data_IF_258176517251
#
_entry.id   IF_258176517251
#
_cell.length_a   1.000
_cell.length_b   1.000
_cell.length_c   1.000
_cell.angle_alpha   90.00
_cell.angle_beta   90.00
_cell.angle_gamma   90.00
#
_symmetry.space_group_name_H-M   'P 1'
#
loop_
_entity.id
_entity.type
_entity.pdbx_description
1 polymer ?
#
# COMPACT_ATOMS: atom_id res chain seq x y z
N UNK A 1 -2.44 13.76 -12.86
CA UNK A 1 -1.24 12.73 -11.98
C UNK A 1 0.22 12.92 -13.08
N UNK A 2 0.68 13.90 -13.15
CA UNK A 2 1.55 13.84 -14.30
C UNK A 2 3.25 12.84 -13.67
N UNK A 3 3.45 12.38 -14.72
CA UNK A 3 4.44 10.89 -14.56
C UNK A 3 5.77 11.74 -14.63
N UNK A 4 6.48 11.72 -13.25
CA UNK A 4 7.82 11.74 -13.52
C UNK A 4 8.93 10.33 -12.76
N UNK A 5 9.72 9.92 -13.24
CA UNK A 5 10.50 8.77 -12.85
C UNK A 5 11.40 8.18 -13.89
N UNK A 6 12.57 9.28 -14.19
CA UNK A 6 13.66 9.72 -15.03
C UNK A 6 14.48 7.76 -15.13
N UNK A 7 14.45 7.76 -15.93
CA UNK A 7 15.75 6.19 -16.18
C UNK A 7 17.00 7.07 -16.56
N UNK A 8 17.74 7.06 -15.50
CA UNK A 8 19.24 7.42 -15.52
C UNK A 8 19.80 5.96 -16.35
N UNK A 9 20.29 5.61 -17.45
CA UNK A 9 21.27 4.74 -18.08
C UNK A 9 22.37 5.05 -17.80
N UNK A 10 23.11 5.13 -16.76
CA UNK A 10 23.97 5.03 -16.22
C UNK A 10 24.90 3.68 -15.89
N UNK A 11 25.93 3.45 -16.99
CA UNK A 11 26.86 2.64 -16.25
C UNK A 11 27.32 2.19 -15.09
N UNK A 12 27.11 1.53 -14.45
CA UNK A 12 27.58 1.14 -13.02
C UNK A 12 29.26 1.76 -12.77
N UNK A 13 29.39 2.30 -12.60
CA UNK A 13 30.94 2.97 -11.88
C UNK A 13 30.71 1.92 -10.76
N UNK A 14 31.86 1.23 -9.71
CA UNK A 14 31.87 0.06 -8.73
C UNK A 14 31.40 0.99 -7.59
N UNK A 15 31.92 2.58 -7.83
CA UNK A 15 31.77 3.42 -6.72
C UNK A 15 29.74 3.53 -6.36
N UNK A 16 29.48 3.61 -7.66
CA UNK A 16 27.89 3.90 -7.79
C UNK A 16 27.27 2.56 -6.99
N UNK A 17 27.77 1.88 -6.86
CA UNK A 17 26.99 0.75 -6.34
C UNK A 17 26.83 0.09 -4.74
N UNK A 18 28.29 1.38 -3.88
CA UNK A 18 27.79 1.41 -2.47
C UNK A 18 27.30 2.26 -2.20
N UNK A 19 27.15 3.37 -3.01
CA UNK A 19 25.90 4.58 -2.79
C UNK A 19 24.41 3.94 -2.88
N UNK A 20 24.25 3.15 -3.78
CA UNK A 20 23.29 2.52 -4.06
C UNK A 20 22.31 1.78 -3.38
N UNK A 21 23.79 0.54 -2.97
CA UNK A 21 23.34 0.06 -1.54
C UNK A 21 23.13 0.58 -0.52
N UNK A 22 23.82 1.50 -0.20
CA UNK A 22 23.37 2.64 1.27
C UNK A 22 21.75 3.27 0.94
N UNK A 23 21.36 3.25 0.04
CA UNK A 23 20.15 4.01 -0.35
C UNK A 23 19.27 3.60 -0.60
N UNK A 24 19.51 2.43 -0.83
CA UNK A 24 18.20 1.25 -1.00
C UNK A 24 17.59 0.50 0.30
N UNK A 25 18.64 0.83 1.69
CA UNK A 25 19.14 0.17 3.06
C UNK A 25 18.23 1.20 3.78
N UNK A 26 18.94 2.68 3.74
CA UNK A 26 17.75 3.72 4.44
C UNK A 26 16.55 3.94 4.06
N UNK A 27 15.97 3.45 2.40
CA UNK A 27 14.66 3.53 1.97
C UNK A 27 13.49 2.33 2.77
N UNK A 28 14.33 1.52 2.91
CA UNK A 28 13.64 0.04 3.79
C UNK A 28 13.86 0.11 5.25
N UNK A 29 14.43 0.87 5.78
CA UNK A 29 14.67 1.15 7.30
C UNK A 29 13.44 2.05 7.51
N UNK A 30 13.06 3.11 6.41
CA UNK A 30 12.01 4.69 7.34
C UNK A 30 10.59 3.98 6.22
N UNK A 31 10.81 2.31 5.66
CA UNK A 31 9.27 2.17 5.47
C UNK A 31 9.01 1.11 5.95
N UNK A 32 10.22 0.64 6.68
CA UNK A 32 9.55 -0.39 7.98
C UNK A 32 8.49 0.08 9.04
N UNK A 33 9.62 1.83 9.56
CA UNK A 33 8.55 1.96 10.74
C UNK A 33 7.74 3.37 10.40
N UNK A 34 7.36 3.27 9.30
CA UNK A 34 5.82 3.80 8.56
C UNK A 34 4.69 3.86 9.04
N UNK A 35 4.46 2.59 9.02
CA UNK A 35 3.45 1.54 8.84
C UNK A 35 3.40 0.97 10.18
N UNK A 36 2.10 1.27 10.89
CA UNK A 36 2.40 0.40 12.02
C UNK A 36 1.38 -0.94 11.21
N UNK A 37 1.97 -2.09 11.57
CA UNK A 37 1.68 -3.35 10.83
C UNK A 37 -0.03 -3.26 10.80
N UNK A 38 0.31 -3.29 9.32
CA UNK A 38 -1.42 -2.66 8.56
C UNK A 38 -2.80 -2.98 9.63
N UNK A 39 -3.03 -2.25 10.46
CA UNK A 39 -3.70 -2.05 11.59
C UNK A 39 -4.80 -2.83 11.14
N UNK A 40 -5.08 -3.84 11.55
CA UNK A 40 -6.44 -4.98 11.11
C UNK A 40 -7.76 -4.01 10.35
N UNK A 41 -8.25 -4.10 9.26
CA UNK A 41 -9.33 -3.40 8.45
C UNK A 41 -10.52 -3.88 9.69
N UNK A 42 -10.62 -3.00 10.30
CA UNK A 42 -12.15 -3.16 11.02
C UNK A 42 -13.17 -3.54 10.16
N UNK A 43 -13.27 -4.80 10.37
CA UNK A 43 -14.53 -5.98 9.51
C UNK A 43 -15.74 -5.81 10.28
N UNK A 44 -15.88 -4.44 11.21
CA UNK A 44 -17.07 -4.50 12.12
C UNK A 44 -17.87 -3.88 11.49
N UNK A 45 -18.97 -4.42 10.60
CA UNK A 45 -20.08 -4.11 9.64
C UNK A 45 -20.72 -2.99 10.70
N UNK A 46 -21.16 -2.29 10.83
CA UNK A 46 -22.59 -1.40 11.50
C UNK A 46 -23.52 -2.28 11.85
N UNK A 47 -24.28 -2.31 12.90
CA UNK A 47 -25.71 -3.07 12.76
C UNK A 47 -26.45 -2.65 11.47
N UNK A 48 -27.28 -3.83 10.76
CA UNK A 48 -27.77 -3.03 10.08
C UNK A 48 -28.53 -1.51 9.89
N UNK A 49 -28.46 -0.90 9.34
CA UNK A 49 -29.60 0.08 9.08
C UNK A 49 -30.73 -0.05 8.79
N UNK A 50 -31.53 0.81 8.98
CA UNK A 50 -32.97 0.73 8.86
C UNK A 50 -33.37 0.32 7.18
N UNK A 51 -32.74 0.79 6.55
CA UNK A 51 -32.49 0.87 4.82
C UNK A 51 -32.18 -0.37 4.62
N UNK A 52 -31.14 -1.27 5.09
CA UNK A 52 -30.83 -2.32 4.99
C UNK A 52 -32.33 -3.50 4.93
N UNK A 53 -33.29 -3.47 5.65
CA UNK A 53 -34.31 -4.03 5.50
C UNK A 53 -35.13 -4.22 4.10
N UNK A 54 -34.54 -3.57 3.23
CA UNK A 54 -35.58 -3.27 2.30
C UNK A 54 -35.40 -4.37 1.16
N UNK A 55 -33.59 -5.12 1.48
CA UNK A 55 -33.77 -6.31 0.61
C UNK A 55 -34.12 -7.26 1.28
N UNK A 56 -35.19 -7.20 0.65
CA UNK A 56 -36.08 -8.85 0.96
C UNK A 56 -35.51 -9.48 -0.47
N UNK A 57 -34.83 -10.99 0.02
CA UNK A 57 -34.39 -12.19 -0.81
C UNK A 57 -35.95 -12.75 -1.69
N UNK A 58 -36.69 -11.94 -2.33
CA UNK A 58 -37.97 -13.11 -3.04
C UNK A 58 -37.52 -14.51 -3.64
N UNK A 59 -37.01 -15.62 -2.81
CA UNK A 59 -36.68 -16.82 -3.38
C UNK A 59 -38.09 -17.14 -2.84
N UNK A 60 -38.69 -17.74 -4.03
CA UNK A 60 -39.94 -18.42 -4.49
C UNK A 60 -39.98 -19.80 -3.51
N UNK A 61 -40.90 -20.14 -2.56
CA UNK A 61 -41.07 -21.82 -2.35
C UNK A 61 -41.89 -22.48 -3.46
#
# INVERSE_FOLDING_TARGET
MTQSGSKPNSKPKADDNAEKRRLDEALEEGLEETFPGSDPVNVTQPAPSKGDQHVKRGGKG
#
